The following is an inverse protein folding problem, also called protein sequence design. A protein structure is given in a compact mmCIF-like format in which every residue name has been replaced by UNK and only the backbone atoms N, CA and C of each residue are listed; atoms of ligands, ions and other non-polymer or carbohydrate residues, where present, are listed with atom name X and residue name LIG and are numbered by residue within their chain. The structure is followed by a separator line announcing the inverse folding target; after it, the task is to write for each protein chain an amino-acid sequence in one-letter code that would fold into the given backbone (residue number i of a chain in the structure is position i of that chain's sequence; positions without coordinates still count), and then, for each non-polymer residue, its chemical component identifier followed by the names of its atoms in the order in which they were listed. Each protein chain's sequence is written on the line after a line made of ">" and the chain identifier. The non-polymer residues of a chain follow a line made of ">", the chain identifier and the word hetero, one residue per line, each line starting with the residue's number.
data_IF_066139759839
#
_entry.id   IF_066139759839
#
_cell.length_a   1.000
_cell.length_b   1.000
_cell.length_c   1.000
_cell.angle_alpha   90.00
_cell.angle_beta   90.00
_cell.angle_gamma   90.00
#
_symmetry.space_group_name_H-M   'P 1'
#
loop_
_entity.id
_entity.type
_entity.pdbx_description
1 polymer ?
#
# COMPACT_ATOMS: atom_id res chain seq x y z
N UNK A 1 -5.02 8.46 -12.53
CA UNK A 1 -4.63 9.67 -13.32
C UNK A 1 -5.11 9.13 -15.17
N UNK A 2 -4.92 7.82 -15.23
CA UNK A 2 -5.38 7.51 -16.79
C UNK A 2 -6.83 7.22 -16.79
N UNK A 3 -7.64 6.88 -16.06
CA UNK A 3 -8.94 6.93 -16.17
C UNK A 3 -9.93 7.61 -15.47
N UNK A 4 -9.49 8.90 -15.51
CA UNK A 4 -10.57 10.29 -15.21
C UNK A 4 -10.89 10.64 -16.50
N UNK A 5 -10.56 10.42 -17.58
CA UNK A 5 -11.35 10.80 -19.07
C UNK A 5 -12.28 9.71 -19.72
N UNK A 6 -12.27 8.51 -19.07
CA UNK A 6 -13.01 7.61 -19.54
C UNK A 6 -13.92 7.73 -19.44
N UNK A 7 -14.82 7.56 -20.80
CA UNK A 7 -16.55 7.89 -20.64
C UNK A 7 -17.09 6.80 -19.72
N UNK A 8 -18.37 7.45 -19.17
CA UNK A 8 -19.21 6.90 -18.03
C UNK A 8 -18.73 7.42 -16.72
N UNK A 9 -17.03 7.91 -16.40
CA UNK A 9 -16.74 8.15 -15.16
C UNK A 9 -17.39 9.59 -14.96
N UNK A 10 -18.45 9.35 -13.35
CA UNK A 10 -19.05 10.31 -12.67
C UNK A 10 -18.25 10.88 -11.41
N UNK A 11 -18.35 11.91 -11.26
CA UNK A 11 -17.90 12.69 -9.99
C UNK A 11 -18.43 13.52 -9.39
N UNK A 12 -19.20 13.15 -8.16
CA UNK A 12 -19.62 14.06 -7.29
C UNK A 12 -19.25 14.31 -6.02
N UNK A 13 -19.53 16.19 -5.56
CA UNK A 13 -19.03 16.51 -4.84
C UNK A 13 -20.18 16.57 -3.69
N UNK A 14 -19.59 15.50 -2.86
CA UNK A 14 -20.86 15.08 -1.79
C UNK A 14 -20.61 15.68 -0.06
N UNK A 15 -20.11 16.70 -0.01
CA UNK A 15 -19.93 17.75 0.90
C UNK A 15 -19.12 17.51 2.15
N UNK A 16 -18.69 18.39 2.62
CA UNK A 16 -17.75 18.56 4.42
C UNK A 16 -18.22 17.81 5.39
N UNK A 17 -17.57 17.27 5.92
CA UNK A 17 -17.23 15.91 7.04
C UNK A 17 -16.33 17.05 7.78
N UNK A 18 -16.36 15.41 8.81
CA UNK A 18 -15.34 15.85 9.95
C UNK A 18 -14.73 14.20 10.40
N UNK A 19 -13.69 14.33 9.33
CA UNK A 19 -12.48 12.51 8.99
C UNK A 19 -11.11 12.61 9.90
N UNK A 20 -11.34 11.72 10.94
CA UNK A 20 -10.38 11.90 11.56
C UNK A 20 -9.80 12.60 12.08
N UNK A 21 -11.02 13.87 13.04
CA UNK A 21 -10.90 14.53 13.57
C UNK A 21 -9.94 16.29 12.65
N UNK A 22 -10.23 16.21 11.43
CA UNK A 22 -9.35 17.39 10.86
C UNK A 22 -11.03 17.15 9.86
N UNK A 23 -11.31 18.91 9.54
CA UNK A 23 -12.30 18.79 8.50
C UNK A 23 -11.63 18.42 6.92
N UNK A 24 -12.60 17.75 6.27
CA UNK A 24 -12.60 17.47 5.21
C UNK A 24 -13.96 17.53 4.16
N UNK A 25 -13.69 17.47 2.47
CA UNK A 25 -14.64 17.60 1.72
C UNK A 25 -14.34 16.53 1.28
N UNK A 26 -16.00 15.51 0.87
CA UNK A 26 -16.28 14.33 -0.09
C UNK A 26 -15.92 14.43 -1.09
N UNK A 27 -14.93 13.52 -2.08
CA UNK A 27 -16.07 13.08 -3.72
C UNK A 27 -15.80 12.07 -3.89
N UNK A 28 -17.10 11.76 -4.84
CA UNK A 28 -17.49 10.48 -5.07
C UNK A 28 -17.33 10.04 -6.44
N UNK A 29 -16.43 9.21 -6.72
CA UNK A 29 -16.32 8.59 -8.09
C UNK A 29 -16.92 7.45 -8.59
N UNK A 30 -17.65 7.32 -9.64
CA UNK A 30 -18.69 6.07 -10.05
C UNK A 30 -17.65 5.49 -11.25
N UNK A 31 -17.30 4.50 -11.41
CA UNK A 31 -16.64 4.00 -12.62
C UNK A 31 -17.42 3.26 -13.92
N UNK A 32 -17.64 3.12 -14.70
CA UNK A 32 -18.30 2.12 -15.36
C UNK A 32 -18.61 1.08 -15.25
N UNK A 33 -17.69 0.09 -14.42
CA UNK A 33 -17.62 -0.94 -13.95
C UNK A 33 -18.81 -1.30 -12.54
N UNK A 34 -19.53 0.63 -12.43
CA UNK A 34 -20.06 -0.30 -10.84
C UNK A 34 -19.19 -0.08 -9.53
N UNK A 35 -18.12 0.23 -9.54
CA UNK A 35 -17.56 0.88 -8.61
C UNK A 35 -18.04 1.96 -8.17
N UNK A 36 -17.77 2.14 -6.78
CA UNK A 36 -18.41 3.33 -6.25
C UNK A 36 -17.24 3.55 -5.25
N UNK A 37 -16.02 4.88 -5.40
CA UNK A 37 -15.34 5.38 -5.00
C UNK A 37 -15.09 6.63 -4.25
N UNK A 38 -15.05 6.65 -2.98
CA UNK A 38 -15.22 8.27 -1.87
C UNK A 38 -14.28 8.20 -1.81
N UNK A 39 -13.52 9.57 -1.64
CA UNK A 39 -12.15 10.19 -1.47
C UNK A 39 -12.61 11.30 -0.53
N UNK A 40 -12.05 11.34 0.79
CA UNK A 40 -11.97 12.52 2.07
C UNK A 40 -10.73 13.17 1.41
N UNK A 41 -10.60 14.50 1.27
CA UNK A 41 -9.43 15.21 0.90
C UNK A 41 -9.81 16.07 2.41
N UNK A 42 -8.60 16.89 3.00
CA UNK A 42 -8.94 17.70 3.94
C UNK A 42 -7.98 19.09 3.62
N UNK A 43 -9.11 19.68 4.44
CA UNK A 43 -9.52 21.45 3.39
C UNK A 43 -8.17 21.97 3.89
N UNK A 44 -7.46 21.94 5.39
CA UNK A 44 -6.23 22.68 5.09
C UNK A 44 -5.00 22.59 4.51
N UNK A 45 -5.00 20.90 3.91
CA UNK A 45 -3.94 20.48 3.39
C UNK A 45 -3.87 20.15 1.97
N UNK A 46 -5.38 20.10 1.35
CA UNK A 46 -5.49 19.78 0.07
C UNK A 46 -5.26 17.78 -0.30
N UNK A 47 -5.19 16.98 0.99
CA UNK A 47 -4.46 15.31 0.71
C UNK A 47 -4.85 14.31 1.09
N UNK A 48 -5.59 13.47 0.26
CA UNK A 48 -6.36 12.36 0.84
C UNK A 48 -5.85 11.89 1.81
N UNK A 49 -7.09 12.02 3.09
CA UNK A 49 -6.51 11.78 4.15
C UNK A 49 -7.27 9.92 4.43
N UNK A 50 -8.65 9.63 3.91
CA UNK A 50 -9.39 8.32 3.89
C UNK A 50 -9.76 8.07 2.01
N UNK A 51 -10.35 7.30 1.61
CA UNK A 51 -10.73 6.28 0.16
C UNK A 51 -11.09 5.32 1.03
N UNK A 52 -12.61 5.20 0.46
CA UNK A 52 -13.33 3.94 0.62
C UNK A 52 -14.08 3.32 -0.59
N UNK A 53 -13.65 2.59 -0.36
CA UNK A 53 -14.50 1.43 -2.24
C UNK A 53 -15.59 0.94 -1.68
N UNK A 54 -16.36 0.44 -2.87
CA UNK A 54 -17.46 -0.47 -2.37
C UNK A 54 -17.68 -1.39 -3.93
N UNK A 55 -16.86 -2.04 -3.59
CA UNK A 55 -16.90 -3.12 -4.77
C UNK A 55 -17.99 -4.58 -4.28
N UNK A 56 -18.85 -5.05 -5.85
CA UNK A 56 -19.38 -6.32 -5.95
C UNK A 56 -18.39 -7.48 -6.82
N UNK A 57 -18.36 -9.03 -5.87
CA UNK A 57 -17.65 -9.63 -6.93
C UNK A 57 -18.49 -10.11 -8.05
N UNK A 58 -17.93 -10.24 -9.22
CA UNK A 58 -18.96 -10.58 -10.45
C UNK A 58 -19.27 -11.47 -9.85
N UNK A 59 -19.19 -12.31 -9.87
CA UNK A 59 -19.44 -14.46 -9.39
C UNK A 59 -20.00 -14.27 -7.99
N UNK A 60 -19.72 -14.12 -7.38
CA UNK A 60 -20.62 -14.16 -5.82
C UNK A 60 -21.95 -13.07 -5.91
N UNK A 61 -21.83 -11.87 -6.20
CA UNK A 61 -22.45 -10.78 -6.20
C UNK A 61 -21.95 -10.44 -4.45
N UNK A 62 -21.48 -10.65 -4.15
CA UNK A 62 -20.94 -10.12 -2.56
C UNK A 62 -20.09 -8.85 -2.20
N UNK A 63 -20.80 -8.07 -2.06
CA UNK A 63 -20.46 -6.61 -1.67
C UNK A 63 -18.90 -6.61 -0.24
N UNK A 64 -17.70 -5.94 -0.98
CA UNK A 64 -16.72 -5.97 -0.28
C UNK A 64 -16.76 -4.39 -0.17
N UNK A 65 -16.53 -4.06 1.18
CA UNK A 65 -16.17 -2.69 1.83
C UNK A 65 -14.63 -2.23 1.90
N UNK A 66 -14.09 -1.82 1.54
CA UNK A 66 -12.44 -1.13 1.61
C UNK A 66 -12.54 0.04 2.21
N UNK A 67 -11.76 0.44 3.21
CA UNK A 67 -11.50 1.31 3.74
C UNK A 67 -9.59 1.92 3.82
N UNK A 68 -9.32 2.73 3.39
CA UNK A 68 -7.95 3.17 2.89
C UNK A 68 -7.66 4.24 3.92
N UNK A 69 -6.77 4.34 5.02
CA UNK A 69 -6.73 5.87 5.77
C UNK A 69 -5.05 5.92 5.37
N UNK A 70 -4.69 7.53 5.23
CA UNK A 70 -3.55 8.02 4.65
C UNK A 70 -3.10 8.81 5.87
N UNK A 71 -1.82 8.72 6.03
CA UNK A 71 -1.57 9.69 7.44
C UNK A 71 0.34 9.13 6.94
N UNK A 72 0.74 10.51 7.61
CA UNK A 72 2.52 10.30 7.82
C UNK A 72 2.51 11.05 6.51
N UNK A 73 2.77 12.43 5.97
CA UNK A 73 2.33 13.02 4.93
C UNK A 73 4.01 13.59 4.85
N UNK A 74 4.72 13.00 3.80
CA UNK A 74 5.83 14.10 3.65
C UNK A 74 6.62 14.40 2.63
N UNK A 75 6.91 15.56 2.29
CA UNK A 75 7.67 15.55 0.55
C UNK A 75 8.80 15.29 0.24
N UNK A 76 8.88 14.69 -0.54
CA UNK A 76 10.41 13.78 -1.33
C UNK A 76 10.22 14.18 -2.81
N UNK A 77 11.25 14.81 -3.14
CA UNK A 77 11.90 15.52 -4.51
C UNK A 77 10.87 16.45 -4.73
N UNK A 78 9.97 17.45 -3.96
CA UNK A 78 8.98 18.17 -4.35
C UNK A 78 7.40 17.42 -4.82
N UNK A 79 6.89 16.22 -4.13
CA UNK A 79 6.09 15.20 -4.11
C UNK A 79 5.74 14.88 -3.27
N UNK A 80 4.62 15.40 -2.11
CA UNK A 80 4.29 15.15 -0.78
C UNK A 80 3.68 13.60 -1.27
N UNK A 81 3.91 13.08 -0.18
CA UNK A 81 2.89 11.53 -0.34
C UNK A 81 3.13 11.31 0.64
N UNK A 82 1.89 10.12 1.12
CA UNK A 82 1.61 9.65 2.74
C UNK A 82 2.75 8.02 2.99
N UNK A 83 3.30 8.38 3.80
CA UNK A 83 4.25 7.20 4.68
C UNK A 83 3.58 6.10 5.33
N UNK A 84 2.42 6.27 5.83
CA UNK A 84 1.47 5.81 6.52
C UNK A 84 0.35 4.67 5.76
N UNK A 85 0.25 3.98 5.33
CA UNK A 85 -1.39 3.51 4.77
C UNK A 85 -1.60 2.17 6.36
N UNK A 86 -3.20 2.41 6.24
CA UNK A 86 -3.83 1.54 6.85
C UNK A 86 -5.19 0.88 5.83
N UNK A 87 -5.38 -0.54 5.78
CA UNK A 87 -6.45 -1.01 5.36
C UNK A 87 -7.00 -1.44 5.91
N UNK A 88 -8.65 -1.06 5.98
CA UNK A 88 -9.78 -1.93 6.76
C UNK A 88 -10.51 -3.07 5.79
N UNK A 89 -10.93 -3.80 5.82
CA UNK A 89 -11.55 -4.87 4.74
C UNK A 89 -13.18 -5.30 5.30
N UNK A 90 -13.89 -5.08 5.19
CA UNK A 90 -15.51 -5.27 5.84
C UNK A 90 -15.36 -5.27 6.82
N UNK A 91 -14.47 -4.05 7.98
CA UNK A 91 -14.80 -3.69 9.45
C UNK A 91 -13.09 -4.38 9.80
N UNK A 92 -12.31 -5.50 9.21
CA UNK A 92 -11.59 -5.48 9.92
C UNK A 92 -10.34 -4.97 8.85
N UNK A 93 -9.07 -4.91 9.76
CA UNK A 93 -7.72 -4.55 9.44
C UNK A 93 -6.77 -5.34 8.91
N UNK A 94 -6.86 -5.12 7.34
CA UNK A 94 -6.40 -6.55 6.61
C UNK A 94 -4.49 -6.46 7.16
N UNK A 95 -4.39 -4.71 6.33
CA UNK A 95 -2.64 -4.35 6.28
C UNK A 95 -2.13 -3.23 7.09
N UNK A 96 -1.23 -2.85 7.39
CA UNK A 96 -1.06 -1.77 7.92
C UNK A 96 0.45 -1.75 7.47
N UNK A 97 1.21 -0.29 6.77
CA UNK A 97 2.71 -0.34 5.93
C UNK A 97 3.01 1.52 6.41
N UNK A 98 4.02 0.93 6.91
CA UNK A 98 4.70 2.29 7.14
C UNK A 98 6.44 2.22 6.33
N UNK A 99 6.33 3.34 5.37
CA UNK A 99 7.24 3.71 4.30
C UNK A 99 8.20 4.25 4.66
N UNK A 100 9.79 3.96 4.80
CA UNK A 100 10.69 4.95 5.18
C UNK A 100 11.19 6.08 4.50
N UNK A 101 10.64 6.92 4.48
CA UNK A 101 11.16 8.09 3.47
C UNK A 101 12.62 8.46 3.10
N UNK A 102 13.49 8.07 3.87
CA UNK A 102 14.97 7.90 3.22
C UNK A 102 15.21 7.23 2.38
N UNK A 103 14.43 6.11 2.04
CA UNK A 103 14.59 5.30 0.81
C UNK A 103 14.02 5.32 -0.40
N UNK A 104 12.92 6.63 0.16
CA UNK A 104 12.08 7.15 -1.24
C UNK A 104 12.62 7.84 -2.17
N UNK A 105 12.85 7.39 -3.31
CA UNK A 105 13.10 8.33 -4.38
C UNK A 105 12.28 8.75 -5.67
N UNK A 106 12.20 10.03 -6.23
CA UNK A 106 11.24 9.79 -7.42
C UNK A 106 12.43 10.22 -8.86
N UNK A 107 11.91 9.69 -9.71
CA UNK A 107 12.73 9.64 -10.99
C UNK A 107 13.96 9.56 -10.94
N UNK A 108 14.83 8.13 -10.50
CA UNK A 108 16.00 7.43 -10.09
C UNK A 108 16.44 7.13 -12.00
N UNK A 109 16.01 7.11 -12.68
CA UNK A 109 16.09 6.92 -14.15
C UNK A 109 16.07 5.61 -14.26
N UNK A 110 15.24 4.34 -13.98
CA UNK A 110 15.21 3.44 -13.39
C UNK A 110 15.16 2.93 -14.78
N UNK A 111 15.55 1.74 -15.21
CA UNK A 111 15.84 1.10 -16.89
C UNK A 111 14.56 0.55 -16.85
N UNK A 112 13.75 0.76 -17.97
CA UNK A 112 12.91 -0.60 -18.52
C UNK A 112 12.92 -1.71 -17.75
N UNK A 113 14.21 -2.23 -18.18
CA UNK A 113 15.02 -3.59 -18.01
C UNK A 113 14.87 -4.31 -16.41
N UNK A 114 14.37 -3.20 -15.70
CA UNK A 114 14.45 -3.58 -14.16
C UNK A 114 12.57 -4.28 -13.81
N UNK A 115 12.18 -3.80 -15.06
CA UNK A 115 10.42 -4.10 -14.94
C UNK A 115 10.00 -5.70 -15.55
N UNK A 116 11.00 -6.01 -16.13
CA UNK A 116 10.76 -7.12 -17.27
C UNK A 116 10.52 -8.81 -16.49
N UNK A 117 9.87 -9.63 -16.80
CA UNK A 117 10.04 -10.47 -15.99
C UNK A 117 10.75 -11.54 -15.51
N UNK A 118 11.90 -11.25 -16.46
CA UNK A 118 13.72 -11.82 -16.33
C UNK A 118 14.10 -11.29 -15.06
N UNK A 119 13.52 -9.75 -14.65
CA UNK A 119 14.41 -9.60 -14.06
C UNK A 119 14.30 -9.57 -12.68
N UNK A 120 12.55 -9.98 -12.26
CA UNK A 120 11.85 -10.66 -11.38
C UNK A 120 12.41 -11.65 -10.41
N UNK A 121 12.44 -12.09 -11.66
CA UNK A 121 12.40 -13.95 -11.71
C UNK A 121 14.02 -14.13 -10.89
N UNK A 122 14.98 -13.15 -11.38
CA UNK A 122 16.91 -13.15 -10.84
C UNK A 122 16.33 -12.50 -9.46
N UNK A 123 15.69 -11.74 -9.39
CA UNK A 123 15.74 -11.09 -7.64
C UNK A 123 15.01 -11.84 -6.86
N UNK A 124 14.18 -12.73 -7.07
CA UNK A 124 13.70 -13.57 -6.70
C UNK A 124 14.76 -14.64 -5.79
N UNK A 125 14.85 -15.31 -7.28
CA UNK A 125 16.10 -16.52 -6.86
C UNK A 125 17.66 -16.01 -6.22
N UNK A 126 17.96 -14.70 -5.78
CA UNK A 126 18.78 -14.15 -5.29
C UNK A 126 18.50 -13.92 -3.86
N UNK A 127 17.35 -13.29 -3.39
CA UNK A 127 16.70 -13.71 -2.25
C UNK A 127 16.55 -14.40 -1.51
N UNK A 128 15.88 -15.61 -1.98
CA UNK A 128 16.11 -17.54 -1.84
C UNK A 128 17.56 -17.74 -1.46
N UNK A 129 18.08 -17.85 -2.03
CA UNK A 129 19.53 -17.39 -1.85
C UNK A 129 20.20 -17.61 -0.51
N UNK A 130 20.04 -15.90 -0.02
CA UNK A 130 20.09 -15.15 1.11
C UNK A 130 19.83 -15.93 2.33
N UNK A 131 18.35 -16.41 2.15
CA UNK A 131 17.31 -16.95 2.59
C UNK A 131 17.69 -17.94 3.56
N UNK A 132 17.91 -18.81 2.19
CA UNK A 132 19.05 -20.32 2.82
C UNK A 132 20.16 -20.10 3.40
N UNK A 133 21.17 -19.26 3.17
CA UNK A 133 22.33 -18.95 3.65
C UNK A 133 22.28 -18.59 5.20
N UNK A 134 21.03 -17.85 5.67
CA UNK A 134 21.02 -17.23 6.83
C UNK A 134 20.78 -18.02 7.74
N UNK A 135 19.62 -19.11 7.17
CA UNK A 135 19.04 -20.47 7.72
C UNK A 135 19.96 -21.40 8.27
N UNK A 136 20.87 -21.48 7.41
CA UNK A 136 22.40 -22.58 7.34
C UNK A 136 23.14 -22.36 9.00
N UNK A 137 23.34 -20.73 8.97
CA UNK A 137 24.28 -20.03 9.30
C UNK A 137 23.79 -20.11 11.45
N UNK A 138 22.67 -19.37 11.34
CA UNK A 138 21.82 -19.95 12.24
C UNK A 138 21.33 -21.62 13.02
N UNK A 139 21.52 -22.53 12.04
CA UNK A 139 21.78 -23.70 12.44
C UNK A 139 23.02 -24.28 12.76
N UNK A 140 24.21 -23.85 11.96
CA UNK A 140 25.46 -24.72 12.52
C UNK A 140 25.88 -23.83 13.42
N UNK A 141 25.51 -22.46 14.00
CA UNK A 141 25.54 -21.77 15.66
C UNK A 141 24.96 -22.89 16.55
N UNK A 142 23.88 -22.82 16.48
CA UNK A 142 23.02 -23.68 17.19
C UNK A 142 23.65 -25.25 17.71
N UNK A 143 24.04 -25.49 16.75
CA UNK A 143 25.04 -27.23 16.97
C UNK A 143 26.18 -27.01 17.23
N UNK A 144 27.03 -25.89 17.18
CA UNK A 144 27.90 -25.87 18.17
C UNK A 144 28.18 -25.61 19.52
N UNK A 145 26.93 -24.87 20.02
CA UNK A 145 26.72 -24.61 21.35
C UNK A 145 26.50 -25.67 21.79
N UNK A 146 25.48 -26.61 21.52
CA UNK A 146 25.15 -28.05 22.15
C UNK A 146 26.28 -29.11 22.52
N UNK A 147 27.37 -28.95 21.80
CA UNK A 147 28.66 -29.41 22.25
C UNK A 147 29.37 -29.38 23.06
N UNK A 148 29.21 -27.68 23.28
CA UNK A 148 30.50 -27.17 24.78
C UNK A 148 29.76 -27.92 26.47
N UNK A 149 28.44 -27.92 25.90
CA UNK A 149 27.78 -28.32 27.50
C UNK A 149 27.29 -29.50 27.98
N UNK A 150 28.45 -30.84 27.02
CA UNK A 150 28.34 -31.84 27.22
C UNK A 150 29.48 -32.38 28.18
N UNK A 151 30.47 -32.01 28.39
CA UNK A 151 32.16 -31.85 28.87
C UNK A 151 31.99 -31.25 29.82
N UNK A 152 31.20 -31.45 31.32
CA UNK A 152 31.39 -31.36 32.47
C UNK A 152 30.67 -32.27 33.53
#
# INVERSE_FOLDING_TARGET
>A
RFRLNEPGMIFRYDGPDIVDLKEADWVELDDPQGHEIRIAIAKLTHLPIRKEVAMRDPVTHMRTDQVDYYSNFHAVDGVTMYFQQTQVRNGMKVFQVFYNADGCKFNTGLQDSLFTKESLDQRWAQVDKKGKKKNKDAKDNKDAKTKDNSSK
#
